data_IF_811246500702
#
_entry.id   IF_811246500702
#
_cell.length_a   1.000
_cell.length_b   1.000
_cell.length_c   1.000
_cell.angle_alpha   90.00
_cell.angle_beta   90.00
_cell.angle_gamma   90.00
#
_symmetry.space_group_name_H-M   'P 1'
#
loop_
_entity.id
_entity.type
_entity.pdbx_description
1 polymer ?
#
# COMPACT_ATOMS: atom_id res chain seq x y z
N UNK A 1 -8.25 -9.13 -8.51
CA UNK A 1 -7.82 -10.48 -9.06
C UNK A 1 -7.25 -11.73 -7.98
N UNK A 2 -6.15 -11.20 -7.52
CA UNK A 2 -5.39 -11.83 -6.51
C UNK A 2 -5.77 -12.17 -5.25
N UNK A 3 -6.44 -11.76 -4.92
CA UNK A 3 -7.07 -10.69 -3.64
C UNK A 3 -8.94 -11.27 -3.80
N UNK A 4 -9.19 -10.97 -4.51
CA UNK A 4 -10.67 -11.26 -4.88
C UNK A 4 -11.51 -12.71 -5.74
N UNK A 5 -10.26 -12.94 -6.48
CA UNK A 5 -10.62 -14.31 -7.51
C UNK A 5 -10.46 -13.88 -8.49
N UNK A 6 -10.78 -14.55 -9.78
CA UNK A 6 -11.20 -14.34 -11.11
C UNK A 6 -12.25 -13.88 -11.61
N UNK A 7 -13.30 -13.80 -10.68
CA UNK A 7 -14.59 -12.87 -10.54
C UNK A 7 -15.26 -11.53 -10.74
N UNK A 8 -14.30 -10.72 -10.13
CA UNK A 8 -14.22 -9.36 -10.02
C UNK A 8 -13.91 -8.23 -10.91
N UNK A 9 -15.21 -7.41 -11.41
CA UNK A 9 -14.96 -6.48 -12.08
C UNK A 9 -14.04 -5.45 -11.66
N UNK A 10 -12.84 -5.47 -11.81
CA UNK A 10 -11.83 -4.05 -11.50
C UNK A 10 -12.51 -2.26 -12.48
N UNK A 11 -12.61 -1.33 -11.34
CA UNK A 11 -13.08 -0.66 -11.65
C UNK A 11 -11.77 0.50 -11.50
N UNK A 12 -10.86 0.78 -12.88
CA UNK A 12 -9.61 1.69 -12.65
C UNK A 12 -10.12 3.50 -12.17
N UNK A 13 -9.12 3.93 -11.47
CA UNK A 13 -9.58 5.37 -10.55
C UNK A 13 -8.26 6.41 -11.27
N UNK A 14 -8.76 7.23 -10.99
CA UNK A 14 -7.43 8.48 -11.44
C UNK A 14 -7.05 8.90 -10.39
N UNK A 15 -7.15 8.67 -8.88
CA UNK A 15 -6.68 9.29 -7.57
C UNK A 15 -7.21 8.21 -6.60
N UNK A 16 -6.22 8.38 -5.58
CA UNK A 16 -6.51 7.46 -4.05
C UNK A 16 -8.34 8.51 -3.85
N UNK A 17 -8.48 9.50 -3.54
CA UNK A 17 -9.83 9.83 -3.30
C UNK A 17 -10.78 9.33 -3.84
N UNK A 18 -10.98 8.98 -5.58
CA UNK A 18 -11.70 8.33 -6.00
C UNK A 18 -12.20 7.37 -5.61
N UNK A 19 -11.18 6.65 -5.21
CA UNK A 19 -11.14 4.86 -4.67
C UNK A 19 -12.09 5.46 -3.72
N UNK A 20 -11.96 5.83 -2.41
CA UNK A 20 -12.27 6.07 -1.55
C UNK A 20 -14.09 6.64 -1.57
N UNK A 21 -14.14 7.62 -2.56
CA UNK A 21 -15.80 8.26 -2.91
C UNK A 21 -16.49 6.92 -3.33
N UNK A 22 -16.13 6.35 -4.51
CA UNK A 22 -16.57 4.87 -5.26
C UNK A 22 -17.23 4.01 -3.88
N UNK A 23 -15.84 3.90 -3.12
CA UNK A 23 -16.54 2.48 -2.15
C UNK A 23 -17.70 3.62 -0.80
N UNK A 24 -17.30 5.05 -0.60
CA UNK A 24 -18.57 5.68 0.36
C UNK A 24 -20.01 5.62 -0.40
N UNK A 25 -19.88 5.91 -1.61
CA UNK A 25 -20.99 6.21 -2.77
C UNK A 25 -21.54 4.67 -3.11
N UNK A 26 -21.24 3.79 -2.27
CA UNK A 26 -21.57 2.22 -2.94
C UNK A 26 -21.10 1.95 -4.22
N UNK A 27 -20.84 2.64 -4.97
CA UNK A 27 -20.25 2.40 -6.85
C UNK A 27 -19.47 1.52 -6.87
N UNK A 28 -18.00 0.98 -5.97
CA UNK A 28 -18.20 -0.27 -5.68
C UNK A 28 -18.06 -0.99 -4.09
N UNK A 29 -17.81 -2.07 -4.37
CA UNK A 29 -18.17 -3.09 -2.84
C UNK A 29 -16.49 -2.70 -2.38
N UNK A 30 -15.71 -2.80 -2.66
CA UNK A 30 -14.19 -2.67 -2.29
C UNK A 30 -13.53 -1.77 -2.78
N UNK A 31 -12.52 -1.23 -2.29
CA UNK A 31 -11.34 -0.40 -2.66
C UNK A 31 -9.92 -0.75 -2.18
N UNK A 32 -9.18 -0.67 -3.26
CA UNK A 32 -7.59 -0.69 -3.00
C UNK A 32 -6.59 0.39 -3.00
N UNK A 33 -5.96 0.79 -1.78
CA UNK A 33 -5.07 2.00 -2.15
C UNK A 33 -4.02 1.93 -1.38
N UNK A 34 -2.95 2.02 -1.96
CA UNK A 34 -1.48 2.49 -1.34
C UNK A 34 -1.47 2.78 0.32
N UNK A 35 -0.58 1.97 1.43
CA UNK A 35 -0.49 2.80 2.31
C UNK A 35 0.93 3.01 2.77
N UNK A 36 1.62 2.09 2.17
CA UNK A 36 3.08 2.07 2.64
C UNK A 36 4.28 1.87 1.49
N UNK A 37 5.25 2.05 0.96
CA UNK A 37 6.22 1.44 0.38
C UNK A 37 7.72 0.85 1.22
N UNK A 38 7.95 0.07 0.98
CA UNK A 38 9.02 0.14 1.68
C UNK A 38 10.61 0.50 1.23
N UNK A 39 10.37 1.10 0.54
CA UNK A 39 11.69 2.29 0.06
C UNK A 39 11.56 3.61 0.14
N UNK A 40 9.97 4.10 0.39
CA UNK A 40 9.54 5.43 0.20
C UNK A 40 8.93 5.92 1.33
N UNK A 41 8.72 4.88 2.22
CA UNK A 41 7.54 5.12 3.39
C UNK A 41 6.16 5.33 3.21
N UNK A 42 5.43 6.22 4.02
CA UNK A 42 3.99 6.72 4.15
C UNK A 42 3.64 6.97 2.48
N UNK A 43 2.31 6.57 2.45
CA UNK A 43 1.43 7.23 1.09
C UNK A 43 0.61 7.98 2.48
N UNK A 44 1.47 9.35 2.60
CA UNK A 44 0.19 10.29 2.96
C UNK A 44 -0.93 10.74 2.68
N UNK A 45 -0.95 10.82 1.06
CA UNK A 45 -2.15 10.89 0.91
C UNK A 45 -3.47 10.14 0.83
N UNK A 46 -3.12 8.39 1.53
CA UNK A 46 -3.86 7.74 1.70
C UNK A 46 -4.19 7.97 3.46
N UNK A 47 -3.19 8.18 4.35
CA UNK A 47 -3.33 8.69 5.61
C UNK A 47 -4.57 9.73 5.66
N UNK A 48 -4.58 10.99 4.65
CA UNK A 48 -5.38 12.30 5.18
C UNK A 48 -6.68 11.60 4.47
N UNK A 49 -7.03 10.54 3.75
CA UNK A 49 -8.25 9.78 3.53
C UNK A 49 -8.55 9.39 4.35
N UNK A 50 -7.80 8.35 4.97
CA UNK A 50 -8.11 7.78 6.33
C UNK A 50 -8.93 8.26 7.40
N UNK A 51 -8.31 9.87 7.57
CA UNK A 51 -8.71 10.67 9.19
C UNK A 51 -10.10 10.52 8.40
N UNK A 52 -10.74 10.79 7.85
CA UNK A 52 -12.03 11.79 7.19
C UNK A 52 -13.32 10.47 6.56
N UNK A 53 -13.09 9.51 6.13
CA UNK A 53 -13.64 8.51 5.38
C UNK A 53 -14.32 7.41 6.78
N UNK A 54 -15.70 7.15 6.79
CA UNK A 54 -16.51 5.91 7.71
C UNK A 54 -16.20 5.21 7.54
N UNK A 55 -15.34 4.44 6.15
CA UNK A 55 -14.95 3.18 5.83
C UNK A 55 -13.54 2.44 6.46
N UNK A 56 -13.99 1.11 6.83
CA UNK A 56 -13.08 0.38 7.68
C UNK A 56 -12.07 0.15 6.72
N UNK A 57 -10.96 -0.45 7.14
CA UNK A 57 -9.72 -1.77 6.39
C UNK A 57 -10.40 -3.07 6.77
N UNK A 58 -10.11 -3.84 5.87
CA UNK A 58 -11.12 -4.81 5.63
C UNK A 58 -10.02 -5.88 5.82
N UNK A 59 -8.98 -5.84 4.78
CA UNK A 59 -8.05 -6.52 4.81
C UNK A 59 -6.50 -5.50 4.10
N UNK A 60 -5.63 -6.58 3.89
CA UNK A 60 -4.49 -5.82 3.76
C UNK A 60 -3.81 -6.51 2.51
N UNK A 61 -3.17 -6.37 1.57
CA UNK A 61 -2.21 -7.25 0.80
C UNK A 61 -0.70 -6.17 0.27
N UNK A 62 0.36 -7.29 0.07
CA UNK A 62 1.64 -6.07 -0.26
C UNK A 62 2.37 -6.85 -1.56
N UNK A 63 2.43 -5.86 -2.77
CA UNK A 63 2.90 -6.55 -3.90
C UNK A 63 4.41 -6.15 -3.62
N UNK A 64 5.34 -7.24 -4.25
CA UNK A 64 6.89 -7.14 -4.82
C UNK A 64 6.62 -6.03 -5.94
N UNK A 65 7.66 -4.47 -6.01
CA UNK A 65 7.50 -3.88 -6.99
C UNK A 65 8.77 -4.71 -7.46
N UNK A 66 8.42 -5.06 -8.93
CA UNK A 66 9.55 -5.57 -9.82
C UNK A 66 9.62 -4.34 -11.22
N UNK A 67 10.74 -3.88 -11.40
CA UNK A 67 10.73 -3.24 -12.70
C UNK A 67 11.69 -4.62 -14.08
N UNK A 68 11.43 -4.15 -14.83
CA UNK A 68 11.73 -4.89 -16.18
C UNK A 68 12.05 -4.30 -17.33
N UNK A 69 12.95 -4.32 -17.78
CA UNK A 69 13.28 -3.66 -19.33
C UNK A 69 12.86 -4.04 -20.43
N UNK A 70 12.58 -3.46 -21.12
CA UNK A 70 11.68 -4.17 -22.30
C UNK A 70 11.57 -3.38 -23.33
N UNK A 71 11.32 -3.87 -24.59
CA UNK A 71 11.30 -3.39 -25.69
C UNK A 71 10.05 -3.87 -26.63
N UNK A 72 10.04 -3.21 -28.09
CA UNK A 72 9.06 -3.52 -28.58
C UNK A 72 9.51 -5.00 -29.53
N UNK A 73 10.37 -4.96 -29.81
CA UNK A 73 11.36 -6.64 -30.16
C UNK A 73 12.07 -7.55 -29.28
N UNK A 74 11.69 -7.11 -28.26
CA UNK A 74 12.79 -8.19 -27.52
C UNK A 74 14.23 -8.14 -27.53
N UNK A 75 14.59 -7.24 -28.25
CA UNK A 75 15.94 -7.25 -28.47
C UNK A 75 16.57 -5.80 -27.93
N UNK A 76 17.71 -5.39 -27.84
CA UNK A 76 18.45 -4.10 -27.39
C UNK A 76 18.95 -3.33 -28.95
N UNK A 77 19.44 -4.41 -29.32
CA UNK A 77 19.97 -3.77 -31.07
C UNK A 77 18.85 -2.58 -31.79
N UNK A 78 19.07 -1.58 -31.69
CA UNK A 78 19.16 -0.47 -32.43
C UNK A 78 18.36 0.76 -31.38
N UNK A 79 18.60 0.41 -29.97
CA UNK A 79 18.13 0.79 -28.95
C UNK A 79 18.89 1.93 -27.95
N UNK A 80 18.63 3.29 -28.21
CA UNK A 80 19.34 4.31 -28.04
C UNK A 80 18.67 4.98 -26.48
N UNK A 81 17.51 4.79 -26.20
CA UNK A 81 16.92 5.52 -25.28
C UNK A 81 16.12 4.31 -24.06
N UNK A 82 16.21 4.64 -23.08
CA UNK A 82 15.35 4.10 -22.17
C UNK A 82 14.00 5.24 -21.46
N UNK A 83 13.03 4.83 -21.35
CA UNK A 83 11.82 5.99 -20.46
C UNK A 83 11.68 4.82 -19.21
N UNK A 84 11.20 5.77 -17.92
CA UNK A 84 10.52 5.00 -17.00
C UNK A 84 10.02 6.54 -16.28
N UNK A 85 8.97 6.23 -15.02
CA UNK A 85 9.18 7.49 -13.76
C UNK A 85 10.04 7.62 -13.28
N UNK A 86 10.31 8.52 -12.52
CA UNK A 86 11.72 9.02 -11.97
C UNK A 86 12.25 8.36 -10.87
N UNK A 87 11.11 7.58 -10.22
CA UNK A 87 11.45 6.97 -9.00
C UNK A 87 11.92 5.29 -9.64
N UNK A 88 11.66 5.16 -10.79
CA UNK A 88 11.55 3.35 -11.22
C UNK A 88 12.89 3.31 -11.86
N UNK A 89 13.56 4.48 -12.48
CA UNK A 89 14.95 4.93 -12.99
C UNK A 89 16.22 4.72 -11.53
N UNK A 90 15.87 5.52 -10.75
CA UNK A 90 16.51 5.69 -9.48
C UNK A 90 15.91 4.48 -8.26
N UNK A 91 15.82 3.85 -9.07
CA UNK A 91 15.18 1.82 -8.49
C UNK A 91 16.05 1.12 -9.24
N UNK A 92 16.78 1.67 -10.11
CA UNK A 92 17.27 0.76 -11.11
C UNK A 92 18.11 1.04 -11.92
N UNK A 93 19.48 1.87 -11.29
CA UNK A 93 20.61 3.30 -11.29
C UNK A 93 21.72 2.27 -11.44
N UNK A 94 21.86 1.05 -10.59
CA UNK A 94 23.16 0.16 -10.67
C UNK A 94 23.06 -0.59 -12.32
N UNK A 95 21.78 -1.63 -11.93
CA UNK A 95 21.70 -2.43 -12.68
C UNK A 95 21.92 -1.41 -14.28
N UNK A 96 21.35 -0.47 -14.60
CA UNK A 96 21.23 -0.11 -15.76
C UNK A 96 23.02 0.50 -15.66
N UNK A 97 23.29 1.24 -15.37
CA UNK A 97 25.04 1.28 -15.07
C UNK A 97 25.73 0.62 -15.38
N UNK A 98 25.50 -0.54 -14.98
CA UNK A 98 26.14 -1.82 -15.38
C UNK A 98 25.99 -2.35 -16.66
N UNK A 99 24.52 -2.48 -16.46
CA UNK A 99 24.11 -3.24 -18.24
C UNK A 99 24.20 -2.64 -19.70
N UNK A 100 23.61 -1.35 -19.50
CA UNK A 100 23.19 -0.61 -20.57
C UNK A 100 23.94 1.06 -20.18
N UNK A 101 24.64 1.33 -20.19
CA UNK A 101 25.65 2.67 -19.75
C UNK A 101 25.54 3.37 -20.66
N UNK A 102 25.06 3.38 -22.28
CA UNK A 102 25.06 4.12 -23.16
C UNK A 102 23.66 4.65 -23.80
N UNK A 103 22.55 3.88 -22.95
CA UNK A 103 21.85 4.62 -23.36
C UNK A 103 21.43 5.77 -22.23
N UNK A 104 20.31 6.92 -23.29
CA UNK A 104 19.80 7.85 -23.06
C UNK A 104 19.13 7.62 -21.88
N UNK A 105 18.46 7.97 -20.39
CA UNK A 105 17.50 7.80 -19.30
C UNK A 105 16.70 8.96 -19.63
N UNK A 106 15.69 9.05 -20.19
CA UNK A 106 14.30 9.88 -20.13
C UNK A 106 13.03 9.74 -19.37
N UNK A 107 12.46 10.68 -18.20
CA UNK A 107 11.75 10.61 -17.54
C UNK A 107 10.35 10.43 -18.15
N UNK A 108 9.36 9.77 -17.75
CA UNK A 108 7.80 10.10 -18.32
C UNK A 108 7.15 9.92 -16.46
N UNK A 109 6.22 10.42 -17.43
CA UNK A 109 5.05 10.51 -16.19
C UNK A 109 4.30 9.49 -15.38
N UNK A 110 4.53 8.53 -15.80
CA UNK A 110 4.01 7.04 -15.40
C UNK A 110 5.04 5.89 -16.05
N UNK A 111 5.09 4.85 -15.52
CA UNK A 111 5.98 3.50 -15.70
C UNK A 111 4.98 3.04 -17.14
N UNK A 112 3.45 3.08 -17.41
CA UNK A 112 2.58 3.18 -18.57
C UNK A 112 3.23 3.71 -19.43
N UNK A 113 3.15 4.92 -18.97
CA UNK A 113 3.67 6.12 -20.41
C UNK A 113 4.97 5.38 -21.11
N UNK A 114 5.89 5.27 -20.16
CA UNK A 114 7.40 4.99 -20.49
C UNK A 114 6.88 3.34 -21.51
N UNK A 115 6.03 2.78 -21.40
CA UNK A 115 5.71 1.58 -21.89
C UNK A 115 5.03 1.98 -23.21
N UNK A 116 3.23 3.03 -23.22
CA UNK A 116 3.54 3.19 -24.24
C UNK A 116 4.55 3.66 -25.28
N UNK A 117 5.32 4.67 -24.77
CA UNK A 117 6.27 5.34 -25.44
C UNK A 117 7.08 4.54 -26.94
N UNK A 118 7.58 3.13 -25.83
CA UNK A 118 8.39 2.06 -26.27
C UNK A 118 7.77 1.32 -27.49
N UNK A 119 6.30 1.17 -26.86
CA UNK A 119 5.62 0.06 -28.04
C UNK A 119 5.49 1.16 -29.79
N UNK A 120 5.56 2.60 -29.48
CA UNK A 120 5.19 2.85 -30.28
C UNK A 120 6.81 2.99 -31.27
N UNK A 121 7.83 3.45 -30.68
CA UNK A 121 9.35 3.51 -31.16
C UNK A 121 10.47 2.95 -30.98
N UNK A 122 10.65 1.83 -31.83
CA UNK A 122 11.32 0.50 -32.20
C UNK A 122 13.11 0.67 -31.10
N UNK A 123 13.15 2.43 -31.68
CA UNK A 123 14.87 2.69 -30.52
C UNK A 123 14.91 2.97 -29.12
N UNK A 124 13.08 2.78 -28.59
CA UNK A 124 12.96 3.30 -27.47
C UNK A 124 12.88 2.00 -26.39
N UNK A 125 13.60 2.12 -25.54
CA UNK A 125 13.18 0.97 -24.05
C UNK A 125 12.23 1.49 -23.39
N UNK A 126 11.32 0.45 -22.51
CA UNK A 126 10.92 0.97 -21.19
C UNK A 126 11.61 -0.04 -19.58
N UNK A 127 11.65 1.17 -19.01
CA UNK A 127 11.53 0.40 -17.58
C UNK A 127 10.14 0.20 -16.65
N UNK A 128 8.81 -0.62 -16.58
CA UNK A 128 8.06 -0.67 -16.26
C UNK A 128 7.51 -2.40 -15.79
N UNK A 129 6.85 -2.43 -15.24
CA UNK A 129 5.97 -4.07 -14.55
C UNK A 129 5.65 -4.91 -15.84
N UNK A 130 5.55 -6.10 -15.21
CA UNK A 130 5.23 -6.79 -16.30
C UNK A 130 3.75 -6.98 -16.79
N UNK A 131 2.46 -6.15 -16.34
CA UNK A 131 1.60 -5.86 -17.00
C UNK A 131 2.03 -4.91 -18.05
N UNK A 132 2.84 -3.90 -17.47
CA UNK A 132 2.67 -3.06 -18.65
C UNK A 132 3.09 -3.47 -19.94
N UNK A 133 4.18 -4.77 -20.06
CA UNK A 133 4.43 -5.60 -21.58
C UNK A 133 3.69 -6.05 -22.09
N UNK A 134 2.38 -6.62 -21.16
CA UNK A 134 1.20 -7.49 -21.63
C UNK A 134 0.60 -6.32 -22.75
N UNK A 135 0.14 -5.43 -21.77
CA UNK A 135 -0.86 -3.85 -22.30
C UNK A 135 -0.37 -3.53 -23.64
N UNK A 136 0.99 -2.80 -23.92
CA UNK A 136 1.14 -2.43 -24.59
C UNK A 136 2.23 -3.31 -25.97
N UNK A 137 1.99 -4.67 -25.55
CA UNK A 137 2.38 -5.76 -26.44
C UNK A 137 4.26 -5.59 -26.33
N UNK A 138 4.62 -5.14 -25.64
CA UNK A 138 5.99 -4.99 -25.30
C UNK A 138 6.50 -6.61 -24.63
N UNK A 139 8.22 -6.53 -25.16
CA UNK A 139 8.89 -8.19 -24.92
C UNK A 139 9.74 -7.50 -23.87
N UNK A 140 9.80 -8.60 -22.39
CA UNK A 140 10.93 -8.09 -21.36
C UNK A 140 12.41 -8.66 -22.04
N UNK A 141 12.70 -8.01 -22.18
CA UNK A 141 14.44 -8.27 -22.56
C UNK A 141 15.58 -8.53 -20.99
N UNK A 142 15.43 -7.49 -19.92
CA UNK A 142 15.62 -8.04 -18.96
C UNK A 142 14.98 -7.98 -17.69
N UNK A 143 14.42 -9.19 -16.62
CA UNK A 143 13.64 -9.29 -15.77
C UNK A 143 14.10 -8.68 -14.60
N UNK A 144 13.47 -7.92 -13.34
CA UNK A 144 13.48 -7.82 -12.23
C UNK A 144 14.73 -7.26 -12.06
N UNK A 145 15.11 -5.94 -12.84
CA UNK A 145 16.64 -5.42 -12.34
C UNK A 145 16.24 -3.81 -11.84
N UNK A 146 15.48 -4.59 -11.04
CA UNK A 146 15.48 -3.75 -9.65
C UNK A 146 17.05 -3.65 -8.72
N UNK A 147 17.55 -2.65 -7.95
CA UNK A 147 18.35 -2.50 -7.40
C UNK A 147 18.21 -3.30 -5.80
N UNK A 148 17.29 -3.23 -5.43
CA UNK A 148 16.59 -3.95 -4.01
C UNK A 148 15.37 -4.65 -4.60
N UNK A 149 15.71 -6.36 -3.84
CA UNK A 149 15.24 -7.27 -4.55
C UNK A 149 13.43 -7.23 -3.28
N UNK A 150 13.88 -6.45 -2.32
CA UNK A 150 13.08 -6.42 -0.72
C UNK A 150 12.11 -5.36 -0.86
N UNK A 151 12.10 -4.38 -2.51
CA UNK A 151 11.35 -3.06 -2.57
C UNK A 151 9.64 -4.22 -2.55
N UNK A 152 8.80 -3.57 -1.52
CA UNK A 152 7.42 -4.11 -1.62
C UNK A 152 5.98 -2.66 -1.50
N UNK A 153 4.95 -2.92 -2.02
CA UNK A 153 3.66 -1.40 -1.51
C UNK A 153 2.71 -2.26 -0.79
N UNK A 154 2.53 -2.29 -0.05
CA UNK A 154 1.81 -2.94 1.08
C UNK A 154 0.38 -1.76 0.56
N UNK A 155 -0.76 -2.33 0.51
CA UNK A 155 -2.11 -2.10 0.30
C UNK A 155 -3.06 -2.33 1.21
N UNK A 156 -4.13 -1.40 1.74
CA UNK A 156 -5.51 -1.70 2.18
C UNK A 156 -6.45 -1.73 1.43
N UNK A 157 -7.24 -2.74 2.07
CA UNK A 157 -8.76 -2.71 1.68
C UNK A 157 -9.66 -2.14 2.31
N UNK A 158 -10.19 -1.37 1.51
CA UNK A 158 -11.50 -0.92 2.03
C UNK A 158 -12.54 -1.36 2.17
N UNK A 159 -13.48 -1.37 3.05
CA UNK A 159 -15.19 -1.51 2.46
C UNK A 159 -16.04 -0.80 3.55
N UNK A 160 -17.01 -1.04 3.46
CA UNK A 160 -18.18 -0.32 4.14
C UNK A 160 -18.24 -0.57 5.43
N UNK A 161 -18.58 -2.01 5.94
CA UNK A 161 -18.79 -2.80 7.02
C UNK A 161 -17.78 -3.36 7.48
N UNK A 162 -17.57 -3.45 8.93
CA UNK A 162 -16.23 -4.33 9.27
C UNK A 162 -15.58 -5.71 8.75
N UNK A 163 -14.71 -5.99 8.92
CA UNK A 163 -14.22 -7.40 8.61
C UNK A 163 -14.49 -8.09 9.57
N UNK A 164 -15.02 -9.73 9.56
CA UNK A 164 -15.03 -10.57 10.85
C UNK A 164 -13.84 -11.11 10.98
N UNK A 165 -13.74 -11.32 12.22
CA UNK A 165 -12.38 -11.96 12.84
C UNK A 165 -11.67 -13.29 12.03
N UNK A 166 -10.94 -13.36 11.86
CA UNK A 166 -10.32 -14.62 11.08
C UNK A 166 -10.50 -15.64 12.10
N UNK A 167 -10.03 -16.83 11.56
CA UNK A 167 -10.08 -18.31 12.20
C UNK A 167 -9.07 -18.12 13.38
N UNK A 168 -8.49 -17.40 13.46
CA UNK A 168 -7.16 -17.03 14.19
C UNK A 168 -7.45 -15.51 14.94
N UNK A 169 -7.83 -14.86 15.68
CA UNK A 169 -7.88 -13.17 15.77
C UNK A 169 -6.49 -12.73 16.50
N UNK A 170 -5.77 -13.65 16.93
CA UNK A 170 -4.43 -13.24 17.74
C UNK A 170 -3.88 -12.78 16.25
N UNK A 171 -3.75 -13.43 15.05
CA UNK A 171 -2.91 -13.11 13.96
C UNK A 171 -3.63 -11.86 13.05
N UNK A 172 -4.70 -10.94 13.55
CA UNK A 172 -5.22 -10.07 13.10
C UNK A 172 -4.62 -8.92 13.70
N UNK A 173 -4.73 -8.00 12.83
CA UNK A 173 -4.25 -6.36 13.16
C UNK A 173 -5.26 -5.73 12.90
N UNK A 174 -4.86 -4.77 14.57
CA UNK A 174 -6.32 -3.63 14.76
C UNK A 174 -5.48 -2.30 14.37
N UNK A 175 -5.75 -1.47 13.25
CA UNK A 175 -5.00 0.22 12.73
C UNK A 175 -6.36 0.92 13.52
N UNK A 176 -5.72 2.10 13.88
CA UNK A 176 -6.06 3.31 14.71
C UNK A 176 -5.37 4.65 13.97
N UNK A 177 -6.17 5.29 14.78
CA UNK A 177 -6.10 7.02 14.31
C UNK A 177 -6.30 7.67 15.36
N UNK A 178 -5.24 8.23 16.41
CA UNK A 178 -5.15 8.84 17.08
C UNK A 178 -4.44 10.50 17.65
N UNK A 179 -4.73 11.10 18.42
CA UNK A 179 -3.96 11.93 19.04
C UNK A 179 -4.22 12.23 20.31
N UNK A 180 -3.01 13.31 20.68
CA UNK A 180 -2.95 13.30 21.98
C UNK A 180 -2.70 14.64 22.31
N UNK A 181 -2.96 14.97 23.59
CA UNK A 181 -2.70 16.29 24.67
C UNK A 181 -1.29 16.67 24.36
N UNK A 182 -1.55 18.17 23.82
CA UNK A 182 0.02 18.51 23.94
C UNK A 182 0.88 18.74 25.26
N UNK A 183 1.40 17.82 25.45
CA UNK A 183 2.08 18.10 26.89
C UNK A 183 3.32 17.11 26.79
N UNK A 184 4.39 17.29 27.88
CA UNK A 184 5.59 16.43 27.52
C UNK A 184 4.53 14.94 28.21
N UNK A 185 5.10 14.16 27.87
CA UNK A 185 5.09 12.40 28.20
C UNK A 185 3.72 12.24 27.64
N UNK A 186 2.49 12.52 27.16
CA UNK A 186 1.65 12.33 26.36
C UNK A 186 1.60 10.94 25.79
N UNK A 187 2.20 10.93 24.90
CA UNK A 187 1.98 9.66 24.06
C UNK A 187 2.57 8.41 24.48
N UNK A 188 3.65 8.62 25.47
CA UNK A 188 4.24 7.86 25.89
C UNK A 188 3.23 6.91 27.38
N UNK A 189 3.04 7.73 27.83
CA UNK A 189 1.67 7.81 28.78
C UNK A 189 -0.21 7.03 27.78
N UNK A 190 -0.30 7.88 26.54
CA UNK A 190 -1.13 6.51 25.55
C UNK A 190 -0.91 5.50 25.67
N UNK A 191 0.48 5.64 24.85
CA UNK A 191 1.04 4.09 24.50
C UNK A 191 1.46 2.68 25.69
N UNK A 192 1.40 3.51 27.06
CA UNK A 192 1.27 2.14 28.08
C UNK A 192 0.71 1.19 28.18
N UNK A 193 -0.72 1.26 28.03
CA UNK A 193 -1.81 -0.11 28.21
C UNK A 193 -1.23 -1.16 27.14
N UNK A 194 -0.95 -0.42 26.06
CA UNK A 194 0.29 -1.56 24.69
C UNK A 194 0.89 -2.41 25.76
N UNK A 195 1.72 -2.09 26.31
CA UNK A 195 2.98 -2.42 26.91
C UNK A 195 2.35 -2.94 27.96
N UNK A 196 1.69 -2.92 28.95
CA UNK A 196 0.75 -3.31 30.34
C UNK A 196 0.22 -4.51 29.75
N UNK A 197 -0.78 -4.31 28.44
CA UNK A 197 -1.54 -5.71 28.60
C UNK A 197 -0.41 -6.73 27.45
N UNK A 198 1.19 -6.11 27.09
CA UNK A 198 1.64 -7.20 26.12
C UNK A 198 1.06 -7.13 24.61
N UNK A 199 0.57 -6.47 24.13
CA UNK A 199 0.23 -6.01 22.61
C UNK A 199 1.54 -5.19 21.90
N UNK A 200 1.74 -5.60 20.80
CA UNK A 200 2.88 -5.45 19.81
C UNK A 200 2.13 -3.98 19.33
N UNK A 201 2.94 -3.15 18.84
CA UNK A 201 2.87 -2.19 18.31
C UNK A 201 3.65 -2.90 16.93
N UNK A 202 3.42 -2.92 15.63
CA UNK A 202 3.39 -3.15 14.59
C UNK A 202 4.33 -2.09 13.46
N UNK A 203 3.36 -1.09 13.61
CA UNK A 203 3.97 0.38 13.43
C UNK A 203 3.12 1.52 13.52
N UNK A 204 3.93 3.17 13.91
CA UNK A 204 3.71 4.07 14.46
C UNK A 204 4.00 5.19 13.25
N UNK A 205 3.30 5.95 12.85
CA UNK A 205 3.55 7.05 11.91
C UNK A 205 2.77 8.32 12.52
N UNK A 206 3.32 9.35 12.27
CA UNK A 206 2.55 10.65 12.70
C UNK A 206 3.05 12.01 11.63
N UNK A 207 1.61 12.06 12.18
CA UNK A 207 1.52 13.31 10.56
C UNK A 207 0.71 14.77 11.35
N UNK A 208 1.03 15.95 10.84
CA UNK A 208 0.85 16.92 11.34
C UNK A 208 -0.74 17.05 11.20
N UNK A 209 -1.65 17.89 11.79
CA UNK A 209 -2.99 18.57 11.97
C UNK A 209 -2.86 19.25 10.96
N UNK A 210 -3.34 19.50 9.82
CA UNK A 210 -3.50 20.69 9.27
C UNK A 210 -4.14 21.71 9.82
N UNK A 211 -4.97 21.67 10.82
CA UNK A 211 -5.82 22.10 11.40
C UNK A 211 -5.19 22.75 12.71
N UNK A 212 -4.34 23.85 13.05
CA UNK A 212 -4.38 24.54 14.48
C UNK A 212 -2.46 24.40 14.37
N UNK A 213 -1.64 25.07 15.24
CA UNK A 213 -0.22 24.81 15.41
C UNK A 213 -0.13 23.86 16.09
N UNK A 214 0.84 23.22 15.64
CA UNK A 214 1.35 21.74 16.32
C UNK A 214 0.45 20.77 16.69
N UNK A 215 -0.28 20.03 16.33
CA UNK A 215 -1.30 19.00 16.71
C UNK A 215 -0.70 17.85 15.88
N UNK A 216 -0.51 16.74 16.16
CA UNK A 216 -0.42 15.68 15.61
C UNK A 216 -1.08 14.49 15.51
N UNK A 217 -1.71 13.71 14.46
CA UNK A 217 -2.60 12.27 14.21
C UNK A 217 -1.17 11.31 14.38
N UNK A 218 -1.42 10.69 14.85
CA UNK A 218 -0.85 9.06 15.16
C UNK A 218 -1.40 7.81 14.15
N UNK A 219 -0.87 7.30 13.32
CA UNK A 219 -1.30 6.41 12.63
C UNK A 219 -0.49 5.14 13.55
N UNK A 220 -1.34 3.87 13.75
CA UNK A 220 -0.70 2.78 14.45
C UNK A 220 -1.17 1.43 13.71
N UNK A 221 -0.66 0.39 13.89
CA UNK A 221 -0.97 -1.17 13.36
C UNK A 221 -0.88 -1.57 14.93
N UNK A 222 -1.76 -2.25 15.33
CA UNK A 222 -1.43 -3.04 16.12
C UNK A 222 -1.56 -4.64 16.10
N UNK A 223 -1.09 -5.70 16.58
CA UNK A 223 -1.15 -7.03 16.70
C UNK A 223 -2.64 -7.50 17.90
N UNK A 224 -3.70 -8.16 16.79
CA UNK A 224 -4.72 -8.91 17.10
C UNK A 224 -5.98 -8.08 17.04
N UNK A 225 -7.07 -8.57 17.16
CA UNK A 225 -8.17 -8.25 17.07
C UNK A 225 -8.90 -7.65 17.99
N UNK A 226 -10.19 -6.56 17.85
CA UNK A 226 -11.25 -5.58 18.99
C UNK A 226 -11.97 -6.65 19.45
N UNK A 227 -12.39 -8.39 18.77
CA UNK A 227 -13.15 -8.87 19.15
C UNK A 227 -12.24 -9.34 20.69
N UNK A 228 -11.16 -9.52 21.07
CA UNK A 228 -10.29 -10.10 21.83
C UNK A 228 -10.58 -9.45 23.54
N UNK A 229 -10.73 -9.89 24.48
CA UNK A 229 -11.22 -9.16 25.39
C UNK A 229 -9.61 -8.25 25.93
N UNK A 230 -8.75 -9.03 25.73
CA UNK A 230 -7.19 -8.39 26.02
C UNK A 230 -7.17 -7.25 24.96
N UNK A 231 -7.39 -6.95 23.60
CA UNK A 231 -7.11 -5.80 22.87
C UNK A 231 -8.60 -5.02 23.27
N UNK A 232 -9.17 -5.58 24.09
CA UNK A 232 -10.48 -4.30 24.35
C UNK A 232 -10.07 -3.78 25.25
N UNK A 233 -9.73 -4.52 26.10
CA UNK A 233 -9.22 -3.85 27.17
C UNK A 233 -8.53 -2.88 27.53
N UNK A 234 -7.11 -3.20 26.47
CA UNK A 234 -6.16 -1.96 26.24
C UNK A 234 -6.88 -0.62 25.32
N UNK A 235 -7.42 -1.14 24.56
CA UNK A 235 -7.75 0.24 23.76
C UNK A 235 -8.77 1.01 24.66
N UNK A 236 -9.78 0.49 25.82
CA UNK A 236 -10.32 1.31 26.69
C UNK A 236 -9.63 2.26 27.15
N UNK A 237 -8.33 1.64 28.04
CA UNK A 237 -7.52 2.22 28.74
C UNK A 237 -6.62 3.55 27.78
N UNK A 238 -6.81 3.09 26.41
CA UNK A 238 -5.89 3.85 25.67
C UNK A 238 -6.36 4.83 25.08
N UNK A 239 -7.87 4.74 24.98
CA UNK A 239 -9.21 5.60 24.99
C UNK A 239 -8.78 7.17 25.93
N UNK A 240 -8.66 6.93 27.05
CA UNK A 240 -8.25 7.25 28.23
C UNK A 240 -7.11 8.72 28.17
N UNK A 241 -5.88 7.85 27.38
CA UNK A 241 -4.91 8.75 27.09
C UNK A 241 -5.12 9.63 25.96
N UNK A 242 -5.96 9.52 25.00
CA UNK A 242 -6.16 10.29 23.48
C UNK A 242 -7.09 11.82 23.46
N UNK A 243 -6.57 12.50 22.89
CA UNK A 243 -7.69 13.57 22.73
C UNK A 243 -8.27 13.30 21.69
N UNK A 244 -8.37 12.02 20.68
CA UNK A 244 -9.06 11.92 19.47
C UNK A 244 -8.67 10.01 19.42
N UNK A 245 -9.42 9.37 18.89
CA UNK A 245 -9.42 7.95 18.99
C UNK A 245 -10.09 7.49 17.68
N UNK A 246 -9.95 7.22 16.74
CA UNK A 246 -10.56 6.32 15.90
C UNK A 246 -10.07 5.27 15.27
N UNK A 247 -10.86 4.42 15.16
CA UNK A 247 -10.66 2.62 15.03
C UNK A 247 -10.89 2.54 13.73
N UNK A 248 -9.86 2.58 12.38
CA UNK A 248 -10.21 2.25 11.31
C UNK A 248 -10.72 0.43 11.16
N UNK A 249 -10.51 -0.54 12.28
CA UNK A 249 -10.81 -1.89 12.08
C UNK A 249 -9.76 -2.60 12.41
N UNK A 250 -10.54 -3.91 12.44
CA UNK A 250 -9.72 -5.14 12.54
C UNK A 250 -9.87 -5.80 11.55
N UNK A 251 -8.93 -6.78 11.20
CA UNK A 251 -8.51 -7.17 10.24
C UNK A 251 -7.74 -8.33 9.53
N UNK A 252 -8.09 -9.29 8.91
CA UNK A 252 -6.97 -10.57 8.63
C UNK A 252 -5.45 -9.76 7.97
N UNK A 253 -4.35 -10.59 8.53
CA UNK A 253 -3.11 -10.07 7.83
C UNK A 253 -2.90 -10.83 6.59
N UNK A 254 -2.34 -10.12 5.70
CA UNK A 254 -1.90 -11.03 4.27
C UNK A 254 -1.67 -12.51 4.22
N UNK A 255 -1.27 -13.16 5.81
CA UNK A 255 -0.81 -14.41 5.57
C UNK A 255 -2.32 -15.05 5.64
N UNK A 256 -3.54 -14.60 6.56
CA UNK A 256 -4.62 -15.01 7.29
C UNK A 256 -5.70 -14.81 6.30
N UNK A 257 -5.84 -14.08 5.07
CA UNK A 257 -6.45 -13.31 4.34
C UNK A 257 -7.09 -14.23 3.31
N UNK A 258 -5.80 -14.66 2.75
CA UNK A 258 -5.86 -15.66 1.54
C UNK A 258 -6.42 -17.16 2.63
N UNK A 259 -6.18 -17.27 3.58
CA UNK A 259 -6.75 -18.61 4.10
C UNK A 259 -8.24 -18.57 4.46
N UNK A 260 -9.05 -17.69 4.76
CA UNK A 260 -10.54 -17.67 4.70
C UNK A 260 -11.16 -18.06 2.89
N UNK A 261 -10.94 -17.28 2.37
CA UNK A 261 -10.97 -17.44 0.77
C UNK A 261 -11.21 -19.07 0.38
N UNK A 262 -9.99 -19.74 0.84
CA UNK A 262 -10.29 -21.36 0.51
C UNK A 262 -10.96 -21.94 1.41
N UNK A 263 -11.94 -21.61 2.27
CA UNK A 263 -12.86 -22.37 2.82
C UNK A 263 -14.32 -22.37 2.61
N UNK A 264 -14.58 -21.15 1.62
CA UNK A 264 -15.84 -21.04 1.00
C UNK A 264 -16.28 -21.42 -0.02
N UNK A 265 -14.95 -22.28 -0.85
CA UNK A 265 -15.44 -22.90 -2.19
C UNK A 265 -15.76 -24.33 -2.33
N UNK A 266 -16.66 -24.87 -1.24
CA UNK A 266 -17.02 -26.17 -1.14
C UNK A 266 -18.78 -25.77 -0.65
N UNK A 267 -19.34 -25.44 -1.68
CA UNK A 267 -20.87 -25.55 -1.64
C UNK A 267 -21.04 -25.12 -3.41
#
# INVERSE_FOLDING_TARGET
IRQFGSGVVGMPSGSIEEVFRKVESGDAAYGIVPIENSTEGAVNRTMDCLLKTPLFIVGECSIPIQHNLMTRSGSMEGVTRVYSHPQSLGQCVQWLNRNVPSLERLTAESNGEAARLASENPTYAAVAGEVAAKIFGLQIVAANIQDSSTNRTRFLILGREPAEPSANPREDKTSLIFSVPHRAGSLYQALKPFDDFGVSMMRLDSRPAKRGTWEYFFYTDIEGNMSEPKIREALEIFREGCASLKCLGSYPTEKNFRRSDTKGSNL
#
